data_IF_244570404660
#
_entry.id   IF_244570404660
#
_cell.length_a   1.000
_cell.length_b   1.000
_cell.length_c   1.000
_cell.angle_alpha   90.00
_cell.angle_beta   90.00
_cell.angle_gamma   90.00
#
_symmetry.space_group_name_H-M   'P 1'
#
loop_
_entity.id
_entity.type
_entity.pdbx_description
1 polymer ?
#
# COMPACT_ATOMS: atom_id res chain seq x y z
N UNK A 1 -0.93 15.13 79.04
CA UNK A 1 -1.43 13.57 78.41
C UNK A 1 -2.25 13.84 77.44
N UNK A 2 -1.05 13.32 76.32
CA UNK A 2 -2.01 13.12 74.99
C UNK A 2 -3.05 11.80 74.98
N UNK A 3 -4.13 12.19 74.42
CA UNK A 3 -5.24 11.04 73.86
C UNK A 3 -4.71 10.01 73.35
N UNK A 4 -5.15 8.85 73.97
CA UNK A 4 -4.98 7.52 73.31
C UNK A 4 -6.12 7.80 71.97
N UNK A 5 -5.69 7.83 70.57
CA UNK A 5 -6.75 7.77 69.45
C UNK A 5 -7.42 6.46 69.45
N UNK A 6 -8.42 5.95 69.69
CA UNK A 6 -9.11 4.92 69.89
C UNK A 6 -9.32 3.80 68.94
N UNK A 7 -8.66 2.68 68.84
CA UNK A 7 -8.23 2.25 67.75
C UNK A 7 -9.81 1.54 66.56
N UNK A 8 -11.28 2.13 67.41
CA UNK A 8 -12.22 1.77 66.60
C UNK A 8 -12.05 3.34 65.40
N UNK A 9 -11.34 4.04 65.27
CA UNK A 9 -10.98 5.61 64.54
C UNK A 9 -10.30 5.24 63.76
N UNK A 10 -9.06 4.44 63.74
CA UNK A 10 -7.99 4.19 62.89
C UNK A 10 -8.67 3.18 62.02
N UNK A 11 -8.83 2.10 62.67
CA UNK A 11 -10.10 1.18 61.40
C UNK A 11 -10.51 1.81 60.30
N UNK A 12 -11.59 2.82 60.89
CA UNK A 12 -12.15 3.26 59.94
C UNK A 12 -11.77 3.83 59.19
N UNK A 13 -10.50 4.99 59.33
CA UNK A 13 -9.69 5.67 58.20
C UNK A 13 -8.96 4.68 57.42
N UNK A 14 -8.35 3.34 57.99
CA UNK A 14 -7.75 2.46 56.79
C UNK A 14 -9.04 1.98 55.93
N UNK A 15 -10.10 1.11 56.22
CA UNK A 15 -11.05 0.83 55.05
C UNK A 15 -11.85 2.23 54.61
N UNK A 16 -11.68 2.85 54.71
CA UNK A 16 -12.08 4.92 53.60
C UNK A 16 -11.04 4.20 53.04
N UNK A 17 -9.66 4.59 53.39
CA UNK A 17 -8.35 4.56 52.04
C UNK A 17 -8.32 3.16 51.72
N UNK A 18 -8.94 2.12 51.87
CA UNK A 18 -9.16 0.53 50.56
C UNK A 18 -9.97 1.15 49.65
N UNK A 19 -11.13 1.46 50.29
CA UNK A 19 -12.64 1.67 49.58
C UNK A 19 -12.18 2.95 48.27
N UNK A 20 -11.06 4.20 48.66
CA UNK A 20 -10.44 5.06 47.85
C UNK A 20 -10.03 4.57 46.43
N UNK A 21 -9.30 3.08 47.15
CA UNK A 21 -8.43 2.76 45.64
C UNK A 21 -8.77 1.91 45.10
N UNK A 22 -9.93 0.90 45.40
CA UNK A 22 -10.94 -0.01 44.83
C UNK A 22 -11.77 0.70 43.60
N UNK A 23 -12.47 1.95 43.97
CA UNK A 23 -13.29 3.28 43.32
C UNK A 23 -12.06 3.55 41.73
N UNK A 24 -10.78 4.24 42.48
CA UNK A 24 -10.16 4.30 41.33
C UNK A 24 -9.70 3.04 40.24
N UNK A 25 -9.11 1.91 41.23
CA UNK A 25 -9.10 1.04 40.08
C UNK A 25 -10.26 0.86 38.92
N UNK A 26 -11.60 0.56 39.19
CA UNK A 26 -12.73 0.27 39.16
C UNK A 26 -13.14 1.70 37.69
N UNK A 27 -12.79 2.57 38.18
CA UNK A 27 -12.90 4.17 37.21
C UNK A 27 -11.70 4.10 36.07
N UNK A 28 -11.14 3.50 36.17
CA UNK A 28 -10.19 3.55 35.08
C UNK A 28 -9.88 1.91 34.70
N UNK A 29 -10.55 1.01 35.09
CA UNK A 29 -11.24 0.35 33.78
C UNK A 29 -11.89 0.68 32.94
N UNK A 30 -13.11 1.22 33.57
CA UNK A 30 -14.26 1.91 32.79
C UNK A 30 -13.60 2.82 31.57
N UNK A 31 -12.59 3.68 31.45
CA UNK A 31 -11.65 4.18 30.39
C UNK A 31 -11.00 3.69 29.87
N UNK A 32 -10.60 2.02 29.73
CA UNK A 32 -10.51 1.45 28.45
C UNK A 32 -10.56 0.84 27.54
N UNK A 33 -12.36 0.86 28.29
CA UNK A 33 -13.29 -0.04 27.06
C UNK A 33 -13.95 0.59 26.65
N UNK A 34 -13.84 1.95 26.40
CA UNK A 34 -14.58 3.04 26.04
C UNK A 34 -13.19 3.29 24.46
N UNK A 35 -12.87 2.83 24.21
CA UNK A 35 -11.64 3.54 23.29
C UNK A 35 -12.68 3.08 21.58
N UNK A 36 -13.15 3.91 21.58
CA UNK A 36 -14.09 3.95 20.31
C UNK A 36 -12.61 3.88 19.11
N UNK A 37 -12.54 2.71 18.64
CA UNK A 37 -11.89 2.29 17.31
C UNK A 37 -11.82 3.61 16.38
N UNK A 38 -11.10 4.35 16.76
CA UNK A 38 -10.96 5.65 15.81
C UNK A 38 -10.55 5.29 14.38
N UNK A 39 -11.20 5.48 13.88
CA UNK A 39 -11.60 5.00 12.84
C UNK A 39 -10.92 6.13 11.39
N UNK A 40 -10.00 5.96 10.84
CA UNK A 40 -9.73 7.29 9.76
C UNK A 40 -8.76 7.12 8.16
N UNK A 41 -8.97 7.77 7.38
CA UNK A 41 -8.00 7.42 6.15
C UNK A 41 -6.87 6.37 6.33
N UNK A 42 -6.61 5.89 5.68
CA UNK A 42 -5.10 4.59 5.46
C UNK A 42 -4.07 5.66 5.54
N UNK A 43 -2.86 5.06 5.96
CA UNK A 43 -1.71 5.81 5.63
C UNK A 43 -1.53 5.72 4.02
N UNK A 44 -0.59 6.63 3.35
CA UNK A 44 0.07 6.25 1.82
C UNK A 44 0.77 4.76 2.02
N UNK A 45 0.52 4.27 0.83
CA UNK A 45 0.68 3.03 0.54
C UNK A 45 2.60 3.24 0.29
N UNK A 46 3.59 2.17 0.84
CA UNK A 46 4.91 2.10 0.87
C UNK A 46 5.53 1.72 -0.21
N UNK A 47 7.07 2.14 -0.14
CA UNK A 47 7.65 1.42 -1.14
C UNK A 47 8.10 3.05 -2.27
N UNK A 48 9.00 2.89 -2.87
CA UNK A 48 9.05 3.03 -4.15
C UNK A 48 7.91 2.69 -5.35
N UNK A 49 7.31 3.69 -5.99
CA UNK A 49 6.40 2.95 -6.57
C UNK A 49 7.55 2.61 -8.12
N UNK A 50 7.37 1.60 -8.81
CA UNK A 50 8.35 0.88 -9.35
C UNK A 50 7.22 0.16 -10.96
N UNK A 51 8.01 0.56 -11.94
CA UNK A 51 7.66 0.03 -13.40
C UNK A 51 8.43 -1.51 -13.54
N UNK A 52 7.86 -2.28 -12.90
CA UNK A 52 8.00 -3.86 -13.04
C UNK A 52 8.36 -3.91 -14.87
N UNK A 53 7.46 -4.01 -15.63
CA UNK A 53 7.30 -4.08 -16.78
C UNK A 53 6.74 -2.92 -17.31
N UNK A 54 7.75 -2.35 -18.70
CA UNK A 54 7.05 -1.45 -19.65
C UNK A 54 7.05 -2.18 -20.67
N UNK A 55 5.65 -1.49 -21.93
CA UNK A 55 5.07 -1.87 -23.35
C UNK A 55 4.68 -0.31 -23.57
N UNK A 56 5.02 0.08 -24.91
CA UNK A 56 4.72 1.19 -25.76
C UNK A 56 2.67 1.69 -25.44
N UNK A 57 2.34 0.66 -24.77
CA UNK A 57 0.85 0.87 -24.94
C UNK A 57 -0.06 0.22 -22.94
N UNK A 58 1.27 0.33 -22.38
CA UNK A 58 0.72 0.10 -21.03
C UNK A 58 2.28 -0.53 -20.17
N UNK A 59 1.93 -0.19 -18.79
CA UNK A 59 3.17 -0.04 -18.21
C UNK A 59 2.46 -1.04 -16.44
N UNK A 60 3.15 -1.64 -16.38
CA UNK A 60 2.89 -2.49 -14.85
C UNK A 60 3.69 -2.03 -13.94
N UNK A 61 3.06 -1.71 -12.98
CA UNK A 61 3.70 -0.85 -11.71
C UNK A 61 3.22 -1.95 -10.17
N UNK A 62 4.20 -1.64 -9.14
CA UNK A 62 4.72 -2.09 -8.26
C UNK A 62 4.42 -1.52 -7.09
N UNK A 63 3.77 -1.86 -5.80
CA UNK A 63 4.03 -0.77 -4.68
C UNK A 63 3.65 -1.55 -3.30
N UNK A 64 3.73 -1.39 -1.97
CA UNK A 64 3.90 -2.05 -1.08
C UNK A 64 2.66 -1.46 -0.13
N UNK A 65 2.02 -2.40 0.48
CA UNK A 65 1.09 -1.94 1.36
C UNK A 65 0.50 -0.92 1.81
N UNK A 66 0.22 0.24 2.59
CA UNK A 66 0.39 0.99 3.53
C UNK A 66 0.46 0.44 5.07
N UNK A 67 1.35 0.63 5.54
CA UNK A 67 1.88 0.52 7.65
C UNK A 67 0.54 0.46 8.09
N UNK A 68 -0.32 1.55 7.71
CA UNK A 68 -1.52 1.45 8.85
C UNK A 68 -2.88 1.78 7.99
N UNK A 69 -3.94 0.97 8.23
CA UNK A 69 -5.46 1.06 7.60
C UNK A 69 -6.35 1.78 7.96
N UNK A 70 -5.81 2.62 9.24
CA UNK A 70 -6.61 4.05 9.49
C UNK A 70 -7.73 3.39 10.36
N UNK A 71 -7.58 2.21 10.73
CA UNK A 71 -8.47 1.09 11.74
C UNK A 71 -9.52 0.69 11.17
N UNK A 72 -9.35 0.52 9.37
CA UNK A 72 -10.64 0.27 8.51
C UNK A 72 -9.47 -0.16 7.71
N UNK A 73 -10.41 -1.50 7.14
CA UNK A 73 -9.46 -2.25 6.13
C UNK A 73 -9.96 -1.46 4.77
N UNK A 74 -8.56 -1.73 4.17
CA UNK A 74 -9.18 -1.05 2.51
C UNK A 74 -9.51 -1.62 1.89
N UNK A 75 -10.18 -1.10 0.91
CA UNK A 75 -11.77 -1.44 0.26
C UNK A 75 -10.99 -1.87 -1.18
N UNK A 76 -9.88 -0.73 -1.67
CA UNK A 76 -8.98 -0.85 -3.24
C UNK A 76 -8.21 0.06 -3.13
N UNK A 77 -7.53 -0.22 -4.43
CA UNK A 77 -6.62 0.96 -4.54
C UNK A 77 -6.79 1.70 -5.93
N UNK A 78 -6.70 2.69 -5.99
CA UNK A 78 -6.85 3.56 -7.16
C UNK A 78 -5.32 3.74 -7.75
N UNK A 79 -5.15 3.79 -9.11
CA UNK A 79 -3.96 4.52 -10.25
C UNK A 79 -4.55 5.44 -10.60
N UNK A 80 -3.63 6.25 -11.07
CA UNK A 80 -3.85 7.54 -11.71
C UNK A 80 -2.60 7.87 -12.28
N UNK A 81 -3.22 8.26 -13.50
CA UNK A 81 -1.41 8.88 -14.75
C UNK A 81 -2.02 10.14 -14.86
N UNK A 82 -0.47 10.75 -15.33
CA UNK A 82 -0.64 11.67 -15.67
C UNK A 82 0.73 11.93 -16.50
N UNK A 83 0.25 12.57 -17.76
CA UNK A 83 0.95 12.50 -18.97
C UNK A 83 2.24 14.23 -18.70
N UNK A 84 3.61 13.67 -18.72
CA UNK A 84 4.73 14.65 -18.40
C UNK A 84 4.27 16.03 -19.01
N UNK A 85 4.67 17.36 -18.51
CA UNK A 85 3.72 18.33 -18.91
C UNK A 85 2.43 18.58 -18.48
N UNK A 86 1.58 17.93 -18.47
CA UNK A 86 0.04 18.66 -17.79
C UNK A 86 0.25 18.59 -16.21
N UNK A 87 -0.84 18.96 -15.97
CA UNK A 87 -1.14 19.39 -14.32
C UNK A 87 -2.87 18.54 -14.37
N UNK A 88 -2.76 17.91 -15.25
CA UNK A 88 -4.14 16.49 -15.10
C UNK A 88 -4.00 15.40 -14.67
N UNK A 89 -4.55 14.62 -13.71
CA UNK A 89 -4.24 13.10 -12.91
C UNK A 89 -5.92 12.94 -13.84
N UNK A 90 -5.39 11.98 -14.42
CA UNK A 90 -5.90 10.66 -15.14
C UNK A 90 -6.45 9.32 -14.42
N UNK A 91 -7.94 9.05 -14.12
CA UNK A 91 -7.73 7.48 -13.15
C UNK A 91 -7.46 6.64 -14.19
N UNK A 92 -6.47 5.39 -13.96
CA UNK A 92 -6.61 4.30 -14.73
C UNK A 92 -8.04 3.38 -14.58
N UNK A 93 -8.10 3.04 -16.15
CA UNK A 93 -9.43 1.85 -15.64
C UNK A 93 -9.50 0.55 -15.25
N UNK A 94 -9.82 0.18 -14.24
CA UNK A 94 -9.46 -1.25 -13.32
C UNK A 94 -9.74 -0.98 -11.99
N UNK A 95 -10.35 -2.44 -11.61
CA UNK A 95 -10.67 -2.53 -9.90
C UNK A 95 -8.99 -2.91 -9.62
N UNK A 96 -8.60 -2.22 -8.36
CA UNK A 96 -7.65 -3.34 -8.08
C UNK A 96 -7.92 -3.63 -6.48
N UNK A 97 -7.65 -4.75 -6.28
CA UNK A 97 -8.42 -5.47 -5.20
C UNK A 97 -7.11 -4.81 -4.13
N UNK A 98 -7.51 -5.01 -2.58
CA UNK A 98 -6.65 -4.54 -1.61
C UNK A 98 -5.70 -5.35 -1.55
N UNK A 99 -5.67 -6.61 -1.45
CA UNK A 99 -4.86 -7.69 -1.73
C UNK A 99 -3.75 -7.86 -2.43
N UNK A 100 -3.75 -6.59 -4.05
CA UNK A 100 -2.47 -6.80 -5.09
C UNK A 100 -2.11 -5.36 -5.07
N UNK A 101 -0.60 -5.86 -4.79
CA UNK A 101 -0.15 -5.06 -4.64
C UNK A 101 0.73 -4.29 -5.76
N UNK A 102 0.18 -4.91 -7.01
CA UNK A 102 0.90 -4.26 -8.44
C UNK A 102 -0.19 -4.43 -9.46
N UNK A 103 -0.16 -3.11 -10.53
CA UNK A 103 -1.50 -3.09 -11.58
C UNK A 103 -0.97 -2.77 -12.25
N UNK A 104 -1.60 -2.52 -14.07
CA UNK A 104 -1.15 -2.19 -14.88
C UNK A 104 -1.69 -0.87 -15.71
N UNK A 105 -1.11 0.25 -15.91
CA UNK A 105 -1.64 1.24 -16.58
C UNK A 105 -1.91 0.96 -17.96
N UNK A 106 -3.19 1.13 -18.51
CA UNK A 106 -2.99 0.79 -20.05
C UNK A 106 -3.61 2.24 -20.68
N UNK A 107 -3.71 1.86 -21.63
CA UNK A 107 -3.75 3.11 -23.06
C UNK A 107 -3.09 4.45 -22.60
N UNK A 108 -1.88 3.91 -22.88
CA UNK A 108 -0.50 4.78 -22.95
C UNK A 108 -0.28 5.06 -24.24
N UNK A 109 0.03 5.92 -24.63
CA UNK A 109 0.59 6.33 -25.80
C UNK A 109 2.56 6.47 -26.24
N UNK A 110 2.64 5.49 -27.16
CA UNK A 110 4.02 4.90 -27.54
C UNK A 110 5.02 6.51 -27.03
N UNK A 111 6.20 5.97 -27.10
CA UNK A 111 6.88 7.24 -26.48
C UNK A 111 7.02 8.58 -25.46
N UNK A 112 5.91 8.79 -25.05
CA UNK A 112 5.31 9.84 -23.59
C UNK A 112 5.91 9.04 -22.37
N UNK A 113 6.22 10.60 -22.14
CA UNK A 113 6.47 10.01 -20.40
C UNK A 113 5.22 10.01 -19.69
N UNK A 114 4.68 9.49 -18.58
CA UNK A 114 4.29 9.47 -17.70
C UNK A 114 4.77 9.36 -16.16
N UNK A 115 4.25 10.63 -15.62
CA UNK A 115 4.02 10.03 -13.53
C UNK A 115 2.83 9.22 -13.51
N UNK A 116 3.09 8.31 -12.45
CA UNK A 116 1.58 7.89 -11.55
C UNK A 116 2.11 8.09 -10.62
N UNK A 117 0.94 7.73 -9.86
CA UNK A 117 0.37 7.29 -8.73
C UNK A 117 -0.63 7.04 -8.44
N UNK A 118 -0.17 6.24 -6.72
CA UNK A 118 -1.50 4.94 -6.39
C UNK A 118 -1.71 5.56 -4.71
N UNK A 119 -2.93 5.52 -4.52
CA UNK A 119 -3.57 5.96 -3.72
C UNK A 119 -4.54 4.49 -2.79
N UNK A 120 -4.64 4.34 -1.43
CA UNK A 120 -5.58 3.67 -0.95
C UNK A 120 -6.53 4.23 -0.59
N UNK A 121 -7.84 3.29 -0.67
CA UNK A 121 -8.98 4.31 0.15
C UNK A 121 -9.57 3.20 0.92
N UNK A 122 -10.35 3.62 2.18
CA UNK A 122 -11.17 2.34 3.22
C UNK A 122 -12.29 3.16 3.08
N UNK A 123 -13.35 3.22 3.95
CA UNK A 123 -14.67 3.64 3.80
C UNK A 123 -14.74 5.13 4.49
N UNK A 124 -13.39 5.36 5.33
CA UNK A 124 -13.63 7.02 5.87
C UNK A 124 -12.48 8.04 4.68
N UNK A 125 -12.01 7.19 3.80
CA UNK A 125 -11.44 7.97 2.61
C UNK A 125 -10.40 7.44 1.99
N UNK A 126 -9.72 8.87 1.11
CA UNK A 126 -8.26 7.96 -0.05
C UNK A 126 -7.25 8.69 0.76
N UNK A 127 -6.56 7.47 1.10
CA UNK A 127 -4.78 8.27 1.53
C UNK A 127 -4.26 9.16 0.74
N UNK A 128 -2.97 9.85 1.42
CA UNK A 128 -2.29 10.60 0.40
C UNK A 128 -1.56 9.69 -0.56
N UNK A 129 -1.25 10.02 -2.04
CA UNK A 129 -0.81 9.48 -2.65
C UNK A 129 0.67 8.88 -2.91
N UNK A 130 1.28 7.82 -3.48
CA UNK A 130 2.63 7.25 -3.92
C UNK A 130 2.76 7.97 -4.72
N UNK A 131 3.71 8.30 -5.34
CA UNK A 131 4.08 9.09 -6.72
C UNK A 131 5.41 8.52 -6.91
N UNK A 132 5.67 8.05 -8.22
CA UNK A 132 7.11 7.93 -9.06
C UNK A 132 7.41 8.54 -9.14
N UNK A 133 8.72 8.18 -7.94
CA UNK A 133 9.81 9.20 -8.25
C UNK A 133 10.26 9.76 -9.49
N UNK A 134 10.31 9.32 -10.77
CA UNK A 134 10.62 9.57 -12.06
C UNK A 134 9.61 9.49 -13.00
N UNK A 135 9.59 10.29 -13.60
CA UNK A 135 8.69 9.98 -15.35
C UNK A 135 8.90 8.90 -15.96
N UNK A 136 7.78 7.60 -16.01
CA UNK A 136 8.26 6.31 -16.96
C UNK A 136 7.96 7.19 -18.59
N UNK A 137 8.91 6.40 -19.15
CA UNK A 137 8.48 6.62 -20.62
C UNK A 137 7.51 5.08 -21.11
N UNK A 138 6.57 5.45 -22.03
CA UNK A 138 5.63 4.24 -22.71
C UNK A 138 7.15 3.91 -23.51
N UNK A 139 7.22 2.67 -23.68
CA UNK A 139 8.34 2.30 -24.68
C UNK A 139 8.51 0.71 -24.23
N UNK A 140 9.36 -0.74 -25.20
CA UNK A 140 9.48 -1.56 -24.63
C UNK A 140 10.76 -1.56 -24.43
N UNK A 141 11.13 -1.71 -23.41
CA UNK A 141 12.93 -1.74 -22.54
C UNK A 141 13.67 -1.94 -23.51
N UNK A 142 14.75 -1.58 -23.15
CA UNK A 142 16.04 -1.77 -24.44
C UNK A 142 16.69 -3.06 -24.07
N UNK A 143 16.52 -3.98 -25.63
CA UNK A 143 16.95 -5.39 -25.34
C UNK A 143 16.06 -6.52 -25.89
N UNK A 144 14.12 -6.00 -25.61
CA UNK A 144 13.41 -7.09 -26.22
C UNK A 144 13.30 -7.19 -27.11
N UNK A 145 14.25 -6.29 -28.13
CA UNK A 145 14.39 -6.43 -29.27
C UNK A 145 15.41 -8.01 -30.06
N UNK A 146 16.30 -7.65 -28.87
CA UNK A 146 17.15 -8.91 -29.12
C UNK A 146 17.20 -10.09 -28.96
N UNK A 147 15.96 -10.36 -28.08
CA UNK A 147 15.54 -11.64 -27.43
C UNK A 147 14.33 -11.98 -29.05
N UNK A 148 13.42 -11.29 -29.70
CA UNK A 148 12.74 -11.69 -30.37
C UNK A 148 13.54 -11.98 -31.82
N UNK A 149 14.71 -11.45 -32.16
CA UNK A 149 15.44 -11.71 -33.22
C UNK A 149 16.53 -12.73 -33.09
N UNK A 150 16.53 -13.35 -32.41
CA UNK A 150 17.32 -14.12 -31.25
C UNK A 150 16.34 -15.68 -31.58
N UNK A 151 15.35 -15.51 -31.21
CA UNK A 151 14.50 -16.64 -31.63
C UNK A 151 14.09 -16.47 -33.44
N UNK A 152 13.63 -15.87 -33.92
CA UNK A 152 13.50 -15.80 -34.89
C UNK A 152 14.56 -16.47 -36.04
N UNK A 153 15.97 -16.20 -35.56
CA UNK A 153 16.90 -16.63 -36.24
C UNK A 153 17.49 -18.20 -35.73
N UNK A 154 16.45 -18.73 -34.96
CA UNK A 154 16.82 -20.02 -34.26
C UNK A 154 16.15 -20.84 -35.09
N UNK A 155 15.04 -20.64 -35.96
CA UNK A 155 14.20 -21.59 -36.44
C UNK A 155 14.71 -21.89 -38.03
N UNK A 156 15.64 -20.90 -38.61
CA UNK A 156 15.98 -21.68 -39.96
C UNK A 156 17.50 -22.55 -40.10
N UNK A 157 17.31 -23.36 -39.21
CA UNK A 157 18.14 -24.38 -40.15
C UNK A 157 17.28 -25.06 -41.09
N UNK A 158 18.18 -25.48 -42.40
CA UNK A 158 17.55 -26.27 -43.37
C UNK A 158 18.33 -27.58 -42.82
N UNK A 159 17.37 -28.64 -42.69
CA UNK A 159 17.93 -29.84 -43.03
C UNK A 159 18.10 -30.53 -44.20
N UNK A 160 19.95 -30.33 -44.59
CA UNK A 160 20.94 -30.60 -45.64
C UNK A 160 21.18 -32.05 -44.94
N UNK A 161 20.29 -33.06 -45.94
CA UNK A 161 20.60 -34.31 -46.18
C UNK A 161 21.95 -34.92 -46.06
N UNK A 162 22.43 -36.17 -45.57
CA UNK A 162 23.29 -36.94 -45.78
C UNK A 162 23.40 -37.65 -46.85
N UNK A 163 23.96 -37.25 -47.73
CA UNK A 163 24.40 -38.15 -49.01
C UNK A 163 25.58 -39.46 -48.32
N UNK A 164 24.94 -40.56 -48.26
CA UNK A 164 26.14 -41.81 -48.43
C UNK A 164 26.64 -41.74 -49.34
N UNK A 165 28.32 -41.68 -49.37
CA UNK A 165 28.83 -42.20 -50.48
C UNK A 165 28.99 -43.31 -50.11
N UNK A 166 29.23 -44.17 -51.27
CA UNK A 166 30.04 -45.56 -51.31
C UNK A 166 31.54 -45.52 -51.11
#
# INVERSE_FOLDING_TARGET
>A
MPHISDPASIKRRLDASLQRESLSSSLYRTSQDNCSKFVDKPSSPQGPLEAVETTPTAIKLQWKPPKDDGGSKIEKYVLEKRPKGSNKWSKCPGHIDPDETEATAKNLDEGQEYDFRVVAVNKEGESEPLVTTAPIKAKYPFGALFFVLAISLSISRPCNGWRKVK
#
